data_IF_565551963733
#
_entry.id   IF_565551963733
#
_cell.length_a   1.000
_cell.length_b   1.000
_cell.length_c   1.000
_cell.angle_alpha   90.00
_cell.angle_beta   90.00
_cell.angle_gamma   90.00
#
_symmetry.space_group_name_H-M   'P 1'
#
loop_
_entity.id
_entity.type
_entity.pdbx_description
1 polymer ?
#
# COMPACT_ATOMS: atom_id res chain seq x y z
N UNK A 1 47.41 25.07 42.07
CA UNK A 1 49.04 26.04 41.72
C UNK A 1 48.18 26.56 40.13
N UNK A 2 48.13 27.88 40.18
CA UNK A 2 48.10 29.52 40.55
C UNK A 2 48.46 29.73 39.43
N UNK A 3 47.63 30.88 38.57
CA UNK A 3 47.28 32.21 38.64
C UNK A 3 47.41 32.50 37.28
N UNK A 4 46.78 33.12 36.50
CA UNK A 4 46.26 34.51 36.42
C UNK A 4 47.06 35.57 35.64
N UNK A 5 45.80 36.23 35.28
CA UNK A 5 46.03 37.88 34.80
C UNK A 5 45.95 38.33 33.42
N UNK A 6 44.56 38.86 32.98
CA UNK A 6 44.85 40.32 32.95
C UNK A 6 45.37 41.03 32.01
N UNK A 7 44.79 41.61 31.14
CA UNK A 7 44.57 43.12 30.90
C UNK A 7 43.90 43.63 29.41
N UNK A 8 43.05 44.39 29.12
CA UNK A 8 42.41 45.67 29.41
C UNK A 8 43.16 46.71 28.46
N UNK A 9 42.32 47.41 27.96
CA UNK A 9 42.45 48.25 26.76
C UNK A 9 42.35 48.86 25.57
N UNK A 10 42.17 49.38 24.75
CA UNK A 10 41.04 50.88 25.05
C UNK A 10 40.56 50.83 23.68
N UNK A 11 39.44 51.40 24.07
CA UNK A 11 38.21 52.14 22.79
C UNK A 11 38.99 53.14 21.65
N UNK A 12 38.19 53.43 20.54
CA UNK A 12 37.99 54.38 20.18
C UNK A 12 36.75 54.43 19.16
N UNK A 13 36.12 55.42 19.84
CA UNK A 13 34.88 56.02 19.45
C UNK A 13 35.05 56.33 17.62
N UNK A 14 34.18 56.29 17.07
CA UNK A 14 33.56 57.33 16.12
C UNK A 14 32.39 57.26 15.65
N UNK A 15 31.66 58.13 16.03
CA UNK A 15 30.21 58.75 15.68
C UNK A 15 30.11 58.99 14.63
N UNK A 16 29.16 58.16 13.84
CA UNK A 16 28.32 58.59 12.75
C UNK A 16 27.44 58.65 12.58
N UNK A 17 26.45 59.55 12.59
CA UNK A 17 24.96 59.80 12.59
C UNK A 17 24.42 59.50 10.98
N UNK A 18 23.77 58.69 10.60
CA UNK A 18 23.05 58.23 9.87
C UNK A 18 20.88 58.47 9.83
N UNK A 19 20.12 59.07 10.00
CA UNK A 19 19.06 59.47 10.23
C UNK A 19 18.45 58.50 9.32
N UNK A 20 17.58 57.40 10.16
CA UNK A 20 16.22 57.68 8.73
C UNK A 20 15.93 56.60 8.30
N UNK A 21 14.96 56.19 8.44
CA UNK A 21 13.97 55.21 7.76
C UNK A 21 13.75 54.09 7.95
N UNK A 22 12.27 53.69 8.76
CA UNK A 22 11.48 52.99 9.67
C UNK A 22 10.82 52.46 8.02
N UNK A 23 11.15 51.90 7.15
CA UNK A 23 9.98 51.15 6.08
C UNK A 23 10.04 49.64 6.94
N UNK A 24 8.50 49.99 7.10
CA UNK A 24 7.89 48.84 8.22
C UNK A 24 7.66 47.95 6.64
N UNK A 25 8.43 46.72 6.16
CA UNK A 25 7.81 45.79 5.26
C UNK A 25 7.11 44.94 6.05
N UNK A 26 5.75 44.97 5.78
CA UNK A 26 5.07 43.87 6.15
C UNK A 26 5.67 42.62 5.02
N UNK A 27 5.73 42.10 5.36
CA UNK A 27 6.04 40.80 4.79
C UNK A 27 5.01 39.90 4.97
N UNK A 28 3.73 40.23 4.18
CA UNK A 28 2.77 39.15 3.61
C UNK A 28 3.21 37.78 3.41
N UNK A 29 3.45 36.76 4.40
CA UNK A 29 3.66 35.66 4.18
C UNK A 29 2.20 35.24 3.74
N UNK A 30 1.87 34.89 2.48
CA UNK A 30 1.10 34.31 1.71
C UNK A 30 1.03 32.92 2.05
N UNK A 31 0.55 32.49 3.11
CA UNK A 31 0.70 30.78 3.45
C UNK A 31 -0.32 30.53 2.23
N UNK A 32 0.10 30.33 1.05
CA UNK A 32 -0.78 29.02 0.00
C UNK A 32 -1.29 27.92 0.33
N UNK A 33 -1.91 27.82 1.32
CA UNK A 33 -2.77 26.61 1.56
C UNK A 33 -3.39 25.90 0.38
N UNK A 34 -2.04 25.19 -0.61
CA UNK A 34 -2.49 24.30 -1.55
C UNK A 34 -3.76 23.31 -1.13
N UNK A 35 -4.74 23.63 -0.86
CA UNK A 35 -6.12 23.11 -0.88
C UNK A 35 -5.62 22.52 -2.56
N UNK A 36 -5.49 20.97 -2.33
CA UNK A 36 -5.58 20.23 -3.66
C UNK A 36 -6.76 19.81 -3.83
N UNK A 37 -7.21 20.91 -5.33
CA UNK A 37 -8.11 20.75 -6.09
C UNK A 37 -8.48 18.73 -6.46
N UNK A 38 -9.87 18.76 -5.72
CA UNK A 38 -10.24 17.41 -6.21
C UNK A 38 -10.32 17.27 -7.43
N UNK A 39 -10.10 16.65 -8.22
CA UNK A 39 -10.07 16.40 -9.72
C UNK A 39 -11.55 16.57 -9.82
N UNK A 40 -11.92 17.33 -10.28
CA UNK A 40 -14.22 17.41 -10.69
C UNK A 40 -13.75 16.50 -12.08
N UNK A 41 -14.46 15.12 -12.14
CA UNK A 41 -14.49 14.79 -13.14
C UNK A 41 -15.73 15.07 -13.87
N UNK A 42 -16.20 16.07 -14.63
CA UNK A 42 -17.08 16.58 -15.60
C UNK A 42 -18.11 15.52 -16.18
N UNK A 43 -18.56 14.94 -15.41
CA UNK A 43 -20.02 13.40 -15.88
C UNK A 43 -21.13 14.28 -16.79
N UNK A 44 -21.05 13.43 -17.82
CA UNK A 44 -22.36 14.13 -18.41
C UNK A 44 -23.84 14.20 -17.63
N UNK A 45 -24.70 14.76 -17.79
CA UNK A 45 -26.23 15.02 -16.83
C UNK A 45 -26.52 13.64 -17.29
N UNK A 46 -27.15 13.16 -15.83
CA UNK A 46 -27.75 12.06 -15.76
C UNK A 46 -29.26 12.71 -14.91
N UNK A 47 -30.14 12.08 -15.52
CA UNK A 47 -31.57 12.37 -14.70
C UNK A 47 -31.34 11.85 -13.20
N UNK A 48 -32.15 12.99 -11.73
CA UNK A 48 -31.71 11.92 -10.90
C UNK A 48 -32.47 10.89 -10.77
N UNK A 49 -33.36 10.52 -11.52
CA UNK A 49 -34.02 9.31 -11.36
C UNK A 49 -33.65 7.90 -11.82
N UNK A 50 -32.52 8.58 -12.54
CA UNK A 50 -31.68 7.23 -13.46
C UNK A 50 -30.43 7.09 -12.50
N UNK A 51 -29.94 7.47 -11.29
CA UNK A 51 -28.81 7.04 -10.45
C UNK A 51 -28.82 5.86 -10.35
N UNK A 52 -28.72 5.09 -11.02
CA UNK A 52 -28.87 3.81 -10.95
C UNK A 52 -27.28 3.11 -11.10
N UNK A 53 -27.45 1.87 -10.94
CA UNK A 53 -25.74 0.71 -11.26
C UNK A 53 -26.19 0.79 -12.50
N UNK A 54 -27.23 0.37 -12.83
CA UNK A 54 -27.67 -0.08 -14.43
C UNK A 54 -27.14 0.84 -15.51
N UNK A 55 -27.79 2.24 -15.06
CA UNK A 55 -27.35 3.37 -15.30
C UNK A 55 -26.03 3.22 -15.88
N UNK A 56 -25.63 3.68 -14.95
CA UNK A 56 -23.75 3.44 -14.88
C UNK A 56 -23.08 2.39 -15.20
N UNK A 57 -23.47 1.03 -15.49
CA UNK A 57 -22.82 0.51 -15.98
C UNK A 57 -23.03 0.60 -17.20
N UNK A 58 -24.08 1.16 -18.36
CA UNK A 58 -23.91 1.07 -19.70
C UNK A 58 -22.30 2.01 -20.16
N UNK A 59 -21.81 2.49 -19.90
CA UNK A 59 -20.81 3.33 -20.11
C UNK A 59 -19.48 3.00 -19.31
N UNK A 60 -20.13 2.20 -18.09
CA UNK A 60 -18.81 2.00 -17.32
C UNK A 60 -18.87 0.58 -17.20
N UNK A 61 -19.17 -0.44 -17.96
CA UNK A 61 -19.39 -1.80 -18.14
C UNK A 61 -17.89 -2.31 -17.36
N UNK A 62 -16.78 -1.79 -17.48
CA UNK A 62 -15.47 -2.46 -16.66
C UNK A 62 -15.66 -2.49 -15.55
N UNK A 63 -15.73 -1.77 -14.57
CA UNK A 63 -16.25 -1.69 -13.40
C UNK A 63 -16.92 -2.83 -12.38
N UNK A 64 -17.23 -3.29 -13.44
CA UNK A 64 -18.06 -4.87 -13.00
C UNK A 64 -17.41 -6.38 -13.46
N UNK A 65 -16.51 -5.76 -14.66
CA UNK A 65 -15.40 -6.75 -15.45
C UNK A 65 -14.33 -7.45 -14.37
N UNK A 66 -14.72 -8.76 -14.18
CA UNK A 66 -13.66 -9.73 -13.10
C UNK A 66 -14.43 -10.63 -12.45
N UNK A 67 -13.37 -11.63 -12.65
CA UNK A 67 -14.37 -12.33 -11.62
C UNK A 67 -14.45 -12.28 -10.05
N UNK A 68 -13.79 -11.40 -9.43
CA UNK A 68 -14.63 -11.05 -8.06
C UNK A 68 -14.95 -9.57 -8.11
N UNK A 69 -15.82 -9.51 -7.78
CA UNK A 69 -16.95 -7.85 -7.94
C UNK A 69 -16.76 -7.72 -6.56
N UNK A 70 -16.31 -6.16 -6.16
CA UNK A 70 -17.14 -5.93 -4.69
C UNK A 70 -17.97 -5.75 -4.36
N UNK A 71 -18.78 -6.12 -2.92
CA UNK A 71 -19.74 -6.27 -3.26
C UNK A 71 -20.53 -5.11 -2.71
N UNK A 72 -20.12 -3.69 -2.05
CA UNK A 72 -20.18 -2.33 -2.94
C UNK A 72 -20.62 -1.74 -4.39
N UNK A 73 -20.01 -2.14 -4.75
CA UNK A 73 -20.63 -2.41 -6.53
C UNK A 73 -21.75 -2.83 -6.98
N UNK A 74 -22.28 -3.91 -6.03
CA UNK A 74 -23.58 -4.56 -5.91
C UNK A 74 -24.23 -3.91 -5.21
N UNK A 75 -24.32 -3.13 -4.25
CA UNK A 75 -25.31 -2.66 -3.55
C UNK A 75 -25.33 -1.01 -4.12
N UNK A 76 -24.50 -0.48 -5.26
CA UNK A 76 -24.66 0.36 -5.63
C UNK A 76 -23.50 1.65 -5.80
N UNK A 77 -23.72 2.19 -6.78
CA UNK A 77 -22.33 3.24 -6.77
C UNK A 77 -22.68 4.58 -6.03
N UNK A 78 -23.74 4.87 -5.81
CA UNK A 78 -23.90 6.21 -4.31
C UNK A 78 -23.02 5.37 -2.94
N UNK A 79 -22.97 3.99 -2.88
CA UNK A 79 -22.54 3.80 -1.39
C UNK A 79 -20.92 4.19 -1.41
N UNK A 80 -20.12 4.73 -2.41
CA UNK A 80 -18.79 5.33 -2.41
C UNK A 80 -18.46 6.84 -2.92
N UNK A 81 -19.33 6.97 -3.96
CA UNK A 81 -19.70 7.97 -4.81
C UNK A 81 -20.92 8.92 -4.56
N UNK A 82 -20.66 9.87 -4.47
CA UNK A 82 -21.97 11.06 -4.25
C UNK A 82 -21.70 11.80 -5.12
N UNK A 83 -22.64 11.88 -6.28
CA UNK A 83 -23.35 12.19 -7.39
C UNK A 83 -24.58 13.23 -6.94
N UNK A 84 -24.16 14.35 -7.72
CA UNK A 84 -24.83 15.34 -7.74
C UNK A 84 -25.07 15.34 -8.91
N UNK A 85 -26.95 15.53 -9.20
CA UNK A 85 -27.17 16.73 -10.91
C UNK A 85 -27.25 17.99 -10.58
N UNK A 86 -26.81 18.47 -11.13
CA UNK A 86 -27.06 19.79 -11.34
C UNK A 86 -27.91 20.42 -13.05
N UNK A 87 -27.93 21.05 -13.39
CA UNK A 87 -29.08 21.31 -14.57
C UNK A 87 -28.47 21.07 -15.71
N UNK A 88 -26.97 20.65 -15.93
CA UNK A 88 -26.34 20.69 -17.19
C UNK A 88 -25.17 19.46 -17.25
N UNK A 89 -24.66 19.54 -15.90
CA UNK A 89 -24.13 18.07 -15.88
C UNK A 89 -24.38 17.57 -14.32
N UNK A 90 -23.52 16.01 -14.58
CA UNK A 90 -23.86 15.66 -12.82
C UNK A 90 -22.24 15.16 -12.22
N UNK A 91 -22.17 16.02 -11.14
CA UNK A 91 -21.00 15.88 -10.26
C UNK A 91 -20.59 14.67 -9.84
N UNK A 92 -19.80 13.90 -9.60
CA UNK A 92 -19.31 12.74 -9.09
C UNK A 92 -17.88 12.90 -8.85
N UNK A 93 -18.14 12.85 -6.64
CA UNK A 93 -16.82 12.27 -6.09
C UNK A 93 -17.36 11.45 -5.13
N UNK A 94 -16.04 11.46 -4.09
CA UNK A 94 -15.91 10.00 -3.29
C UNK A 94 -16.41 10.73 -1.91
N UNK A 95 -17.51 9.95 -1.51
CA UNK A 95 -17.51 10.86 0.09
C UNK A 95 -16.53 10.93 1.01
N UNK A 96 -15.46 10.29 0.87
CA UNK A 96 -14.22 10.01 1.83
C UNK A 96 -13.45 10.10 0.51
N UNK A 97 -11.72 10.17 1.33
CA UNK A 97 -10.48 9.93 0.56
C UNK A 97 -9.71 8.68 1.32
N UNK A 98 -9.06 8.25 0.32
CA UNK A 98 -8.02 6.86 1.08
C UNK A 98 -8.65 5.89 1.53
N UNK A 99 -7.60 5.37 3.22
CA UNK A 99 -8.66 4.44 3.84
C UNK A 99 -9.67 4.58 4.70
N UNK A 100 -9.97 6.13 4.64
CA UNK A 100 -11.01 6.40 5.52
C UNK A 100 -12.75 6.21 4.28
N UNK A 101 -12.18 6.43 3.31
CA UNK A 101 -14.00 5.63 2.47
C UNK A 101 -13.81 4.12 2.68
N UNK A 102 -12.80 3.05 3.17
CA UNK A 102 -12.85 1.79 3.22
C UNK A 102 -13.33 1.52 4.36
N UNK A 103 -13.08 2.60 5.32
CA UNK A 103 -13.27 1.93 7.12
C UNK A 103 -14.79 2.08 7.11
N UNK A 104 -15.19 2.47 6.50
CA UNK A 104 -16.83 3.04 6.57
C UNK A 104 -17.56 1.50 6.60
N UNK A 105 -16.61 0.27 5.96
CA UNK A 105 -16.82 -1.01 6.06
C UNK A 105 -16.17 -2.39 6.48
N UNK A 106 -14.84 -1.57 6.40
CA UNK A 106 -14.07 -2.80 6.76
C UNK A 106 -13.13 -1.83 8.13
N UNK A 107 -13.60 -2.94 9.21
CA UNK A 107 -12.69 -3.01 10.62
C UNK A 107 -10.88 -2.30 10.13
N UNK A 108 -10.80 -1.97 10.61
CA UNK A 108 -9.38 -1.69 10.99
C UNK A 108 -8.69 -2.92 12.27
N UNK A 109 -7.26 -3.31 11.52
CA UNK A 109 -6.83 -4.33 12.30
C UNK A 109 -6.09 -3.35 13.71
N UNK A 110 -5.85 -3.68 14.57
CA UNK A 110 -5.58 -3.35 15.47
C UNK A 110 -3.91 -4.16 16.60
N UNK A 111 -3.47 -4.92 15.23
CA UNK A 111 -2.03 -5.62 15.80
C UNK A 111 -1.06 -4.70 16.10
N UNK A 112 -0.30 -5.11 16.78
CA UNK A 112 0.85 -4.16 16.73
C UNK A 112 1.91 -4.06 15.56
N UNK A 113 1.95 -4.74 14.81
CA UNK A 113 3.45 -4.61 13.61
C UNK A 113 1.91 -4.24 12.61
N UNK A 114 1.79 -3.10 11.73
CA UNK A 114 1.04 -3.00 10.64
C UNK A 114 2.23 -2.66 9.29
N UNK A 115 1.20 -2.65 8.29
CA UNK A 115 2.81 -2.87 6.91
C UNK A 115 2.18 -1.83 6.83
N UNK A 116 3.27 -0.95 5.87
CA UNK A 116 3.27 0.23 5.76
C UNK A 116 2.15 0.53 4.90
N UNK A 117 2.00 0.69 3.68
CA UNK A 117 0.69 0.96 2.90
C UNK A 117 -0.52 1.05 3.77
N UNK A 118 -0.76 -0.22 4.72
CA UNK A 118 -1.84 -0.14 5.25
C UNK A 118 -2.41 0.90 6.74
N UNK A 119 -0.81 0.57 7.12
CA UNK A 119 -1.35 2.05 8.14
C UNK A 119 -1.45 3.36 7.90
N UNK A 120 -1.13 3.53 6.92
CA UNK A 120 -1.01 5.15 5.94
C UNK A 120 -2.28 4.69 5.28
N UNK A 121 -3.27 4.14 5.02
CA UNK A 121 -4.32 3.59 4.95
C UNK A 121 -4.43 4.13 3.16
N UNK A 122 -3.32 3.59 2.37
CA UNK A 122 -3.05 3.28 0.89
C UNK A 122 -4.19 2.34 0.22
N UNK A 123 -4.95 2.05 0.61
CA UNK A 123 -5.48 0.64 0.06
C UNK A 123 -5.86 0.56 -0.96
N UNK A 124 -5.47 1.40 -1.76
CA UNK A 124 -5.52 1.09 -3.44
C UNK A 124 -4.03 1.04 -4.14
N UNK A 125 -3.12 0.77 -3.37
CA UNK A 125 -2.13 0.05 -3.91
C UNK A 125 -2.04 -1.21 -3.92
N UNK A 126 -2.84 -1.64 -3.51
CA UNK A 126 -2.63 -3.58 -3.58
C UNK A 126 -4.18 -3.43 -4.06
N UNK A 127 -5.47 -3.42 -3.45
CA UNK A 127 -7.31 -3.52 -4.14
C UNK A 127 -7.53 -2.49 -5.12
N UNK A 128 -8.42 -3.38 -6.26
CA UNK A 128 -9.37 -2.43 -7.32
C UNK A 128 -10.58 -2.59 -6.06
N UNK A 129 -11.29 -1.32 -6.12
CA UNK A 129 -12.33 -1.38 -5.64
C UNK A 129 -13.56 -1.62 -6.26
N UNK A 130 -13.76 -1.90 -7.42
CA UNK A 130 -14.68 -2.01 -8.24
C UNK A 130 -14.81 -3.74 -8.35
N UNK A 131 -13.51 -4.42 -9.34
CA UNK A 131 -14.13 -5.71 -9.81
C UNK A 131 -12.30 -5.77 -9.97
N UNK A 132 -12.18 -7.33 -9.92
CA UNK A 132 -10.90 -7.89 -10.44
C UNK A 132 -10.30 -9.49 -10.32
N UNK A 133 -9.81 -10.04 -11.07
CA UNK A 133 -9.73 -10.91 -11.40
C UNK A 133 -9.13 -11.96 -10.44
N UNK A 134 -8.11 -11.56 -9.56
CA UNK A 134 -8.01 -12.07 -8.26
C UNK A 134 -8.80 -11.72 -6.89
N UNK A 135 -8.54 -12.72 -5.79
CA UNK A 135 -9.80 -12.93 -4.85
C UNK A 135 -8.98 -11.62 -3.79
N UNK A 136 -9.99 -11.51 -2.91
CA UNK A 136 -10.16 -10.21 -2.46
C UNK A 136 -9.71 -8.82 -3.13
N UNK A 137 -10.42 -8.96 -4.43
CA UNK A 137 -10.31 -7.63 -5.80
C UNK A 137 -8.81 -7.15 -5.10
N UNK A 138 -7.83 -7.77 -5.11
CA UNK A 138 -6.49 -7.40 -5.38
C UNK A 138 -6.04 -7.26 -6.58
N UNK A 139 -4.38 -6.44 -7.11
CA UNK A 139 -4.32 -5.64 -8.29
C UNK A 139 -3.96 -7.04 -9.49
N UNK A 140 -2.79 -7.80 -8.93
CA UNK A 140 -1.98 -8.92 -9.18
C UNK A 140 -2.24 -9.97 -8.28
N UNK A 141 -1.73 -10.79 -9.32
CA UNK A 141 -1.56 -12.16 -8.35
C UNK A 141 -0.65 -11.78 -7.05
N UNK A 142 -0.79 -12.68 -5.65
CA UNK A 142 0.47 -12.55 -4.72
C UNK A 142 1.53 -12.08 -5.05
N UNK A 143 2.33 -12.94 -5.55
CA UNK A 143 3.74 -12.78 -5.43
C UNK A 143 4.11 -11.51 -6.58
N UNK A 144 3.66 -11.29 -7.31
CA UNK A 144 3.67 -10.45 -8.14
C UNK A 144 3.21 -9.04 -7.59
N UNK A 145 1.94 -8.44 -6.84
CA UNK A 145 1.77 -7.68 -6.27
C UNK A 145 2.90 -7.10 -4.67
N UNK A 146 3.06 -8.26 -4.17
CA UNK A 146 3.89 -8.14 -3.31
C UNK A 146 5.87 -7.37 -4.04
N UNK A 147 6.21 -7.94 -5.02
CA UNK A 147 7.56 -7.61 -5.60
C UNK A 147 7.05 -6.27 -6.36
N UNK A 148 5.97 -5.94 -6.74
CA UNK A 148 5.81 -4.68 -7.20
C UNK A 148 6.58 -3.60 -6.16
N UNK A 149 6.44 -3.65 -5.12
CA UNK A 149 7.61 -3.07 -3.82
C UNK A 149 8.49 -2.98 -3.54
N UNK A 150 8.54 -5.00 -3.22
CA UNK A 150 9.63 -5.60 -2.27
C UNK A 150 10.91 -5.76 -3.29
N UNK A 151 10.88 -5.72 -4.77
CA UNK A 151 11.54 -6.13 -5.40
C UNK A 151 12.57 -4.79 -6.22
N UNK A 152 14.06 -5.19 -6.10
CA UNK A 152 15.21 -4.16 -6.98
C UNK A 152 14.55 -3.21 -7.84
N UNK A 153 14.62 -2.08 -7.36
CA UNK A 153 14.31 -1.21 -8.70
C UNK A 153 15.37 -0.26 -9.00
N UNK A 154 16.73 -0.32 -9.20
CA UNK A 154 17.73 0.58 -8.92
C UNK A 154 17.61 1.77 -9.68
N UNK A 155 16.67 1.71 -11.15
CA UNK A 155 16.46 3.20 -12.36
C UNK A 155 15.57 4.09 -12.01
N UNK A 156 14.78 3.85 -10.58
CA UNK A 156 13.92 4.31 -10.81
C UNK A 156 14.11 5.96 -10.26
N UNK A 157 12.89 6.89 -10.95
CA UNK A 157 13.35 8.42 -10.68
C UNK A 157 12.64 8.61 -9.39
N UNK A 158 12.19 9.92 -9.50
CA UNK A 158 11.80 10.39 -8.11
C UNK A 158 10.48 9.87 -7.61
N UNK A 159 9.87 9.54 -8.25
CA UNK A 159 8.23 8.35 -8.10
C UNK A 159 8.74 7.23 -8.63
N UNK A 160 7.35 6.07 -8.33
CA UNK A 160 7.34 4.90 -8.69
C UNK A 160 6.41 4.80 -8.65
N UNK A 161 5.89 4.11 -10.59
CA UNK A 161 4.79 4.30 -10.87
C UNK A 161 4.33 2.18 -10.79
N UNK A 162 2.92 2.42 -9.62
CA UNK A 162 2.58 0.99 -8.81
C UNK A 162 1.88 0.32 -10.00
N UNK A 163 1.49 -1.09 -11.13
CA UNK A 163 0.61 -1.44 -11.77
C UNK A 163 0.53 -0.24 -13.18
N UNK A 164 0.99 0.63 -13.31
CA UNK A 164 0.48 1.67 -13.74
C UNK A 164 -0.20 2.88 -13.83
N UNK A 165 -1.27 2.51 -12.79
CA UNK A 165 -2.18 2.87 -11.95
C UNK A 165 -1.95 4.02 -10.72
N UNK A 166 -1.16 3.47 -10.22
CA UNK A 166 -1.05 4.14 -8.44
C UNK A 166 0.72 4.90 -8.80
N UNK A 167 0.89 6.20 -8.09
CA UNK A 167 2.31 7.00 -7.98
C UNK A 167 2.36 6.81 -6.50
N UNK A 168 3.98 6.15 -6.23
CA UNK A 168 4.49 6.82 -4.86
C UNK A 168 5.80 7.50 -4.85
N UNK A 169 5.82 8.03 -3.72
CA UNK A 169 7.69 8.80 -3.91
C UNK A 169 8.41 7.61 -3.98
N UNK A 170 9.71 7.84 -4.62
CA UNK A 170 10.90 7.06 -4.35
C UNK A 170 11.61 6.61 -3.17
N UNK A 171 10.47 8.04 -1.84
CA UNK A 171 11.32 7.63 -0.29
C UNK A 171 10.15 6.28 0.33
N UNK A 172 8.82 6.54 -0.24
CA UNK A 172 8.47 5.18 0.15
C UNK A 172 8.17 3.81 -0.42
N UNK A 173 8.54 3.98 -1.91
CA UNK A 173 9.10 2.64 -2.17
C UNK A 173 10.70 2.08 -1.89
N UNK A 174 12.06 2.98 -1.41
CA UNK A 174 12.74 2.51 -0.64
C UNK A 174 12.38 2.01 0.45
N UNK A 175 11.38 2.86 1.20
CA UNK A 175 10.87 2.47 2.03
C UNK A 175 10.81 0.73 2.88
N UNK A 176 10.14 0.09 1.51
CA UNK A 176 9.85 -1.23 1.28
C UNK A 176 11.12 -2.21 1.72
N UNK A 177 11.52 -3.18 2.33
CA UNK A 177 12.51 -4.11 2.71
C UNK A 177 12.30 -4.52 1.19
N UNK A 178 14.00 -4.95 0.37
CA UNK A 178 14.39 -5.50 -0.60
C UNK A 178 14.68 -6.95 -0.47
N UNK A 179 13.60 -7.77 -0.97
CA UNK A 179 14.25 -9.47 -1.59
C UNK A 179 14.79 -9.59 -2.70
N UNK A 180 16.08 -10.00 -2.48
CA UNK A 180 16.48 -10.76 -3.36
C UNK A 180 16.17 -12.10 -3.51
N UNK A 181 15.65 -12.21 -5.15
CA UNK A 181 15.07 -13.50 -5.30
C UNK A 181 15.68 -13.75 -6.51
N UNK A 182 15.78 -15.35 -6.76
CA UNK A 182 16.62 -16.15 -7.99
C UNK A 182 15.77 -15.50 -9.45
N UNK A 183 16.08 -15.42 -11.05
CA UNK A 183 15.59 -15.28 -11.83
C UNK A 183 14.35 -15.69 -12.05
N UNK A 184 14.50 -16.57 -11.58
CA UNK A 184 12.67 -16.83 -11.24
C UNK A 184 11.66 -16.76 -11.10
N UNK A 185 12.23 -15.64 -9.91
CA UNK A 185 11.54 -15.58 -8.87
C UNK A 185 10.16 -16.54 -8.23
N UNK A 186 11.23 -17.91 -8.04
CA UNK A 186 10.56 -19.08 -7.48
C UNK A 186 11.43 -19.29 -6.27
N UNK A 187 13.07 -18.67 -5.67
CA UNK A 187 13.44 -19.44 -4.82
C UNK A 187 13.99 -17.46 -4.14
N UNK A 188 14.84 -18.08 -2.62
CA UNK A 188 15.69 -17.31 -2.52
C UNK A 188 15.29 -16.36 -1.26
N UNK A 189 14.23 -16.49 -0.43
CA UNK A 189 13.97 -16.14 0.42
C UNK A 189 13.00 -16.92 1.56
N UNK A 190 13.31 -17.30 2.59
CA UNK A 190 14.05 -15.95 3.50
C UNK A 190 15.33 -16.56 3.28
N UNK A 191 15.42 -17.61 2.64
CA UNK A 191 17.19 -18.21 2.29
C UNK A 191 17.16 -18.91 0.82
N UNK A 192 18.76 -18.58 0.39
CA UNK A 192 18.53 -18.53 -1.56
C UNK A 192 18.12 -19.90 -1.72
N UNK A 193 18.08 -20.93 -1.20
CA UNK A 193 17.30 -22.08 -1.57
C UNK A 193 16.26 -22.83 -0.90
N UNK A 194 15.55 -21.36 -0.37
CA UNK A 194 13.77 -21.92 -0.01
C UNK A 194 13.06 -21.05 -1.16
N UNK A 195 11.57 -22.00 -1.47
CA UNK A 195 10.58 -21.70 -2.42
C UNK A 195 9.94 -20.60 -1.38
N UNK A 196 9.72 -19.71 -2.59
CA UNK A 196 8.82 -18.61 -2.79
C UNK A 196 7.59 -19.02 -3.34
N UNK A 197 7.51 -19.73 -4.30
CA UNK A 197 6.69 -19.96 -5.41
C UNK A 197 6.65 -21.50 -6.01
N UNK A 198 5.61 -22.36 -7.07
CA UNK A 198 5.59 -23.02 -7.43
C UNK A 198 5.23 -24.35 -6.98
N UNK A 199 5.80 -24.15 -5.46
CA UNK A 199 5.62 -25.76 -4.79
C UNK A 199 4.17 -25.64 -4.14
N UNK A 200 3.79 -26.60 -4.25
CA UNK A 200 2.64 -27.37 -2.95
C UNK A 200 2.26 -26.74 -1.64
N UNK A 201 1.92 -25.65 -0.97
CA UNK A 201 1.78 -25.09 0.32
C UNK A 201 1.32 -26.47 1.30
N UNK A 202 2.57 -26.75 2.09
CA UNK A 202 1.74 -27.98 3.08
C UNK A 202 0.64 -27.71 4.08
N UNK A 203 0.54 -26.16 4.23
CA UNK A 203 -0.77 -25.59 5.42
C UNK A 203 -1.95 -25.61 4.45
N UNK A 204 -2.13 -25.49 3.21
CA UNK A 204 -3.09 -24.98 2.73
C UNK A 204 -3.48 -26.10 1.34
N UNK A 205 -4.33 -27.36 1.65
CA UNK A 205 -4.38 -28.42 0.40
C UNK A 205 -4.69 -27.78 -0.33
N UNK A 206 -4.51 -27.58 -2.44
CA UNK A 206 -5.15 -27.40 -3.29
C UNK A 206 -4.31 -25.87 -3.25
N UNK A 207 -3.10 -25.43 -2.88
CA UNK A 207 -2.78 -23.88 -3.01
C UNK A 207 -1.13 -24.30 -3.41
N UNK A 208 -0.55 -23.20 -3.56
CA UNK A 208 0.66 -23.01 -3.98
C UNK A 208 1.59 -21.90 -3.30
N UNK A 209 2.71 -22.23 -2.68
CA UNK A 209 3.06 -21.53 -1.43
C UNK A 209 3.59 -19.83 -2.67
N UNK A 210 3.06 -19.10 -1.53
CA UNK A 210 3.51 -17.70 -2.11
C UNK A 210 3.62 -16.52 -0.82
N UNK A 211 3.90 -15.75 -1.09
CA UNK A 211 4.24 -14.54 0.52
C UNK A 211 3.21 -14.41 1.34
N UNK A 212 2.06 -14.53 1.19
CA UNK A 212 1.31 -14.91 2.12
C UNK A 212 0.75 -16.19 2.87
N UNK A 213 1.85 -17.39 2.57
CA UNK A 213 1.89 -18.28 3.26
C UNK A 213 2.96 -18.39 4.61
N UNK A 214 3.19 -16.57 4.54
CA UNK A 214 4.03 -16.74 5.69
C UNK A 214 3.94 -15.45 6.45
N UNK A 215 3.46 -14.76 5.30
CA UNK A 215 2.86 -13.41 5.64
C UNK A 215 2.07 -12.69 6.13
N UNK A 216 1.05 -12.20 6.88
CA UNK A 216 -0.29 -11.47 6.79
C UNK A 216 0.27 -10.11 5.97
N UNK A 217 -0.81 -9.43 5.34
CA UNK A 217 -0.97 -8.33 4.41
C UNK A 217 -0.98 -7.55 4.90
N UNK A 218 -1.69 -7.29 5.84
CA UNK A 218 -2.17 -5.76 6.50
C UNK A 218 -1.11 -5.74 7.65
N UNK A 219 -1.37 -6.65 8.92
CA UNK A 219 -0.83 -6.80 10.29
C UNK A 219 -0.92 -7.42 10.79
N UNK A 220 0.49 -8.08 11.72
CA UNK A 220 0.51 -8.90 12.61
C UNK A 220 1.06 -8.54 14.22
N UNK A 221 0.55 -9.69 14.37
CA UNK A 221 1.32 -9.99 16.34
C UNK A 221 2.53 -10.12 16.19
N UNK A 222 3.21 -10.46 14.96
CA UNK A 222 4.67 -11.11 14.90
C UNK A 222 5.68 -9.65 14.57
N UNK A 223 7.18 -9.85 14.50
CA UNK A 223 7.78 -9.24 13.68
C UNK A 223 8.00 -9.05 12.30
N UNK A 224 8.23 -8.83 11.46
CA UNK A 224 7.96 -9.00 9.44
C UNK A 224 6.64 -9.35 9.35
N UNK A 225 5.90 -9.13 9.70
CA UNK A 225 4.01 -9.54 9.42
C UNK A 225 4.44 -11.37 9.38
N UNK A 226 4.99 -11.98 10.30
CA UNK A 226 5.02 -13.21 9.88
C UNK A 226 3.46 -13.87 10.69
N UNK A 227 2.88 -14.84 9.87
CA UNK A 227 2.13 -15.65 10.91
C UNK A 227 2.13 -16.13 12.14
N UNK A 228 1.61 -16.37 12.90
CA UNK A 228 1.60 -17.68 13.79
C UNK A 228 0.48 -18.66 13.24
N UNK A 229 1.25 -19.72 13.13
CA UNK A 229 0.23 -20.93 13.46
C UNK A 229 -0.20 -21.42 14.75
N UNK A 230 -1.33 -21.30 15.06
CA UNK A 230 -2.03 -22.00 16.36
C UNK A 230 -1.35 -20.88 17.96
N UNK A 231 -1.09 -19.82 17.58
CA UNK A 231 -1.47 -18.66 18.31
C UNK A 231 0.61 -19.10 18.92
N UNK A 232 0.61 -20.19 19.08
CA UNK A 232 2.19 -20.48 19.57
C UNK A 232 2.97 -20.74 19.37
N UNK A 233 3.26 -20.90 17.85
CA UNK A 233 3.97 -22.08 17.17
C UNK A 233 4.19 -20.80 15.90
N UNK A 234 5.73 -21.04 15.28
CA UNK A 234 5.97 -20.36 14.35
C UNK A 234 5.59 -21.03 12.98
N UNK A 235 5.36 -20.26 11.77
CA UNK A 235 4.30 -20.92 10.50
C UNK A 235 6.00 -21.72 10.52
N UNK A 236 7.16 -21.51 10.33
CA UNK A 236 8.46 -21.99 10.00
C UNK A 236 8.36 -23.66 10.15
N UNK A 237 7.81 -24.16 11.64
CA UNK A 237 7.97 -25.20 12.49
C UNK A 237 6.74 -25.41 11.48
N UNK A 238 5.13 -25.15 11.89
CA UNK A 238 3.93 -25.40 11.14
C UNK A 238 4.47 -26.54 10.00
N UNK A 239 4.96 -25.30 9.13
CA UNK A 239 5.28 -26.06 7.75
C UNK A 239 6.08 -27.34 7.58
N UNK A 240 6.94 -26.68 8.00
CA UNK A 240 8.08 -28.12 8.45
C UNK A 240 7.86 -29.02 8.61
N UNK A 241 7.39 -29.59 9.94
CA UNK A 241 6.52 -30.84 10.38
C UNK A 241 5.71 -31.02 9.49
N UNK A 242 4.70 -30.15 9.10
CA UNK A 242 3.34 -30.92 8.00
C UNK A 242 4.25 -31.66 6.80
N UNK A 243 5.29 -31.18 6.61
CA UNK A 243 6.06 -31.80 5.17
C UNK A 243 6.93 -33.10 5.88
N UNK A 244 7.24 -32.72 7.41
CA UNK A 244 7.82 -34.48 7.50
C UNK A 244 6.87 -35.42 7.65
N UNK A 245 5.66 -35.27 8.45
CA UNK A 245 4.20 -35.94 8.02
C UNK A 245 4.08 -36.48 6.82
N UNK A 246 4.28 -35.72 5.75
CA UNK A 246 4.17 -36.38 4.43
C UNK A 246 4.84 -37.08 3.87
N UNK A 247 6.11 -37.10 4.26
CA UNK A 247 7.35 -37.80 4.14
C UNK A 247 6.98 -39.43 4.67
N UNK A 248 6.56 -39.30 6.11
CA UNK A 248 6.33 -40.53 6.82
C UNK A 248 5.20 -41.26 6.48
N UNK A 249 3.92 -40.60 5.63
CA UNK A 249 3.17 -41.50 5.25
C UNK A 249 2.93 -41.83 4.00
N UNK A 250 4.40 -41.35 3.61
CA UNK A 250 4.50 -42.56 1.95
C UNK A 250 4.98 -43.89 2.40
N UNK A 251 4.30 -44.80 1.62
CA UNK A 251 4.85 -46.49 1.87
C UNK A 251 6.18 -46.22 1.28
N UNK A 252 7.25 -46.60 1.97
CA UNK A 252 8.20 -47.26 1.51
C UNK A 252 8.10 -48.07 0.49
N UNK A 253 8.33 -47.84 -1.06
CA UNK A 253 7.86 -48.41 -2.20
C UNK A 253 7.61 -48.59 -3.49
N UNK A 254 8.60 -47.39 -4.12
CA UNK A 254 8.22 -47.62 -5.57
C UNK A 254 9.79 -46.77 -5.86
N UNK A 255 10.74 -47.40 -5.85
CA UNK A 255 12.23 -46.72 -6.44
C UNK A 255 11.84 -47.18 -8.15
N UNK A 256 11.63 -46.35 -8.69
CA UNK A 256 11.59 -45.76 -10.23
C UNK A 256 12.76 -46.32 -10.61
N UNK A 257 13.33 -47.28 -10.91
CA UNK A 257 14.67 -47.32 -11.72
C UNK A 257 14.21 -46.73 -13.27
N UNK A 258 15.71 -46.22 -13.47
CA UNK A 258 15.50 -45.64 -14.65
C UNK A 258 15.50 -45.96 -16.62
#
# INVERSE_FOLDING_TARGET
MVLSNRLLERASETRSSWKCGVTLSVFCLLFSTGASAQEQLDHPYIEPKDVKPETCLTCHPEKKQGQFVHTAVRMGCPECHHIVTGKNQTTITLFARGGNLCAKCHEARLDPVLHGPYKNGQCLVCHEPHASNFKAQIRADVNSLCLECHAPRPNAGSTVSLFSLQTITRAEFEAAPKIDLDPSLRFGHPRPAHPVAGVADPLHAGEKISCLSCHASHASTLPHLLLSANGAESVCDACHRAIDKQKEGKPNGQAQQP
#
